data_IF_095538801885
#
_entry.id   IF_095538801885
#
_cell.length_a   1.000
_cell.length_b   1.000
_cell.length_c   1.000
_cell.angle_alpha   90.00
_cell.angle_beta   90.00
_cell.angle_gamma   90.00
#
_symmetry.space_group_name_H-M   'P 1'
#
loop_
_entity.id
_entity.type
_entity.pdbx_description
1 polymer ?
#
# COMPACT_ATOMS: atom_id res chain seq x y z
N UNK A 1 34.13 -18.58 7.38
CA UNK A 1 32.56 -18.06 7.27
C UNK A 1 32.71 -16.90 8.88
N UNK A 2 33.13 -16.81 9.83
CA UNK A 2 33.18 -16.60 11.58
C UNK A 2 34.12 -15.29 10.83
N UNK A 3 35.13 -15.52 10.16
CA UNK A 3 35.57 -13.88 10.19
C UNK A 3 35.37 -12.71 9.28
N UNK A 4 34.81 -13.78 8.14
CA UNK A 4 34.18 -12.58 7.34
C UNK A 4 32.94 -12.15 7.81
N UNK A 5 31.99 -12.79 8.40
CA UNK A 5 30.68 -12.10 9.00
C UNK A 5 30.97 -11.39 9.87
N UNK A 6 31.87 -11.08 11.02
CA UNK A 6 32.21 -10.55 11.91
C UNK A 6 33.28 -8.92 11.43
N UNK A 7 33.55 -8.90 9.92
CA UNK A 7 34.38 -7.98 9.22
C UNK A 7 32.99 -7.28 8.58
N UNK A 8 32.31 -7.95 8.27
CA UNK A 8 31.11 -7.55 7.46
C UNK A 8 30.02 -6.67 8.60
N UNK A 9 29.83 -7.62 9.46
CA UNK A 9 28.94 -6.82 10.58
C UNK A 9 29.33 -6.14 11.11
N UNK A 10 30.72 -5.69 11.50
CA UNK A 10 32.18 -4.48 11.63
C UNK A 10 31.14 -3.39 10.63
N UNK A 11 31.72 -3.84 9.76
CA UNK A 11 31.59 -2.46 8.63
C UNK A 11 30.13 -2.08 8.52
N UNK A 12 28.99 -2.42 8.71
CA UNK A 12 27.78 -2.08 8.70
C UNK A 12 27.68 -1.40 10.21
N UNK A 13 28.37 -1.43 11.73
CA UNK A 13 28.28 -1.17 12.58
C UNK A 13 28.86 0.46 12.45
N UNK A 14 30.23 0.56 11.36
CA UNK A 14 30.96 1.29 11.75
C UNK A 14 30.70 2.52 10.66
N UNK A 15 29.80 2.20 9.40
CA UNK A 15 29.55 3.00 8.55
C UNK A 15 27.96 3.29 8.61
N UNK A 16 27.81 5.01 8.85
CA UNK A 16 26.76 5.39 9.15
C UNK A 16 25.53 4.69 8.47
N UNK A 17 26.26 4.67 6.46
CA UNK A 17 25.18 4.63 5.82
C UNK A 17 24.07 3.57 5.47
N UNK A 18 25.08 2.52 6.04
CA UNK A 18 24.40 1.19 6.19
C UNK A 18 23.22 0.72 7.51
N UNK A 19 23.92 1.71 8.39
CA UNK A 19 22.82 2.02 9.69
C UNK A 19 21.60 2.65 9.36
N UNK A 20 21.75 3.58 8.55
CA UNK A 20 20.85 4.75 7.85
C UNK A 20 20.14 3.68 6.85
N UNK A 21 20.17 3.44 5.92
CA UNK A 21 19.79 2.46 5.09
C UNK A 21 19.07 1.06 5.69
N UNK A 22 19.67 0.16 6.67
CA UNK A 22 19.23 -0.71 7.12
C UNK A 22 18.34 -1.17 8.44
N UNK A 23 17.98 0.73 8.86
CA UNK A 23 17.47 0.16 10.25
C UNK A 23 16.73 2.04 10.15
N UNK A 24 17.55 2.89 10.02
CA UNK A 24 16.88 4.55 10.04
C UNK A 24 15.80 4.62 9.13
N UNK A 25 15.93 4.26 7.86
CA UNK A 25 14.71 4.54 7.22
C UNK A 25 13.84 3.98 7.20
N UNK A 26 13.84 2.04 7.16
CA UNK A 26 12.44 1.52 7.55
C UNK A 26 11.72 1.60 8.72
N UNK A 27 12.97 2.00 9.65
CA UNK A 27 11.93 2.25 10.68
C UNK A 27 11.22 3.61 10.74
N UNK A 28 11.89 4.66 10.42
CA UNK A 28 11.10 6.21 9.86
C UNK A 28 10.04 6.31 9.39
N UNK A 29 10.04 5.21 8.13
CA UNK A 29 9.09 4.97 7.26
C UNK A 29 7.77 4.12 7.26
N UNK A 30 8.28 3.30 8.63
CA UNK A 30 7.42 2.68 9.47
C UNK A 30 6.55 3.44 10.46
N UNK A 31 6.97 4.39 11.03
CA UNK A 31 6.42 5.10 11.83
C UNK A 31 5.78 6.14 11.16
N UNK A 32 6.20 7.09 9.77
CA UNK A 32 5.88 8.31 9.37
C UNK A 32 4.26 7.39 8.09
N UNK A 33 4.25 6.33 7.95
CA UNK A 33 3.03 5.87 7.45
C UNK A 33 2.30 5.41 8.04
N UNK A 34 2.38 4.72 9.44
CA UNK A 34 1.38 3.98 9.95
C UNK A 34 1.03 5.80 10.82
N UNK A 35 1.46 6.36 11.32
CA UNK A 35 0.63 7.30 12.26
C UNK A 35 -0.11 8.72 10.75
N UNK A 36 0.36 8.68 9.98
CA UNK A 36 0.08 9.33 8.32
C UNK A 36 -1.29 8.55 8.65
N UNK A 37 -1.08 7.27 8.21
CA UNK A 37 -2.63 6.86 8.16
C UNK A 37 -3.34 6.41 9.41
N UNK A 38 -3.38 5.97 10.58
CA UNK A 38 -3.47 6.19 11.79
C UNK A 38 -5.41 6.08 11.75
N UNK A 39 -5.69 7.26 11.11
CA UNK A 39 -7.16 7.14 11.21
C UNK A 39 -8.12 5.75 10.11
N UNK A 40 -7.43 5.24 9.75
CA UNK A 40 -7.29 4.19 8.58
C UNK A 40 -8.19 5.24 7.13
N UNK A 41 -8.79 5.87 6.94
CA UNK A 41 -9.89 6.84 6.03
C UNK A 41 -9.68 8.25 6.41
N UNK A 42 -9.43 8.99 5.41
CA UNK A 42 -9.64 10.82 5.82
C UNK A 42 -10.94 10.99 6.22
N UNK A 43 -10.89 11.74 7.15
CA UNK A 43 -11.83 11.83 7.88
C UNK A 43 -12.04 13.35 7.63
N UNK A 44 -13.20 14.17 7.90
CA UNK A 44 -13.93 15.72 7.88
C UNK A 44 -12.76 16.14 6.60
N UNK A 45 -13.27 15.47 5.55
CA UNK A 45 -12.83 16.46 4.15
C UNK A 45 -13.97 17.51 3.47
N UNK A 46 -13.10 18.46 3.65
CA UNK A 46 -13.76 19.74 3.17
C UNK A 46 -14.85 19.91 1.90
N UNK A 47 -15.92 19.92 1.98
CA UNK A 47 -16.98 19.87 1.55
C UNK A 47 -18.05 21.09 1.42
N UNK A 48 -18.19 21.86 0.54
CA UNK A 48 -18.88 23.18 0.11
C UNK A 48 -20.78 22.82 0.17
N UNK A 49 -21.45 23.78 0.45
CA UNK A 49 -22.92 23.64 0.34
C UNK A 49 -23.56 24.55 -0.33
N UNK A 50 -24.08 24.78 -1.62
CA UNK A 50 -24.91 25.80 -1.92
C UNK A 50 -26.95 25.32 -2.52
N UNK A 51 -27.09 26.02 -1.24
CA UNK A 51 -28.63 25.58 -0.81
C UNK A 51 -29.41 27.01 -1.22
N UNK A 52 -29.85 27.03 -2.58
CA UNK A 52 -30.32 28.09 -2.72
C UNK A 52 -32.17 28.16 -2.60
N UNK A 53 -32.37 27.13 -2.00
CA UNK A 53 -33.86 26.51 -1.39
C UNK A 53 -33.98 27.10 -0.28
N UNK A 54 -32.95 26.55 0.62
CA UNK A 54 -32.42 27.42 2.12
C UNK A 54 -34.11 27.27 3.24
N UNK A 55 -34.63 25.97 2.96
CA UNK A 55 -35.99 25.48 3.71
C UNK A 55 -35.40 24.73 4.93
N UNK A 56 -36.35 24.34 5.97
CA UNK A 56 -36.46 23.43 6.76
C UNK A 56 -35.48 21.62 6.57
N UNK A 57 -36.22 21.31 5.28
CA UNK A 57 -35.74 20.29 4.39
C UNK A 57 -34.41 20.09 4.34
N UNK A 58 -34.06 21.43 3.68
CA UNK A 58 -32.38 21.44 3.14
C UNK A 58 -31.21 21.26 4.16
N UNK A 59 -32.01 22.23 5.47
CA UNK A 59 -31.12 22.50 6.82
C UNK A 59 -30.04 21.39 7.20
N UNK A 60 -31.67 20.41 7.22
CA UNK A 60 -31.31 18.79 7.41
C UNK A 60 -30.72 18.03 6.68
N UNK A 61 -31.07 17.91 5.55
CA UNK A 61 -29.97 17.50 5.29
C UNK A 61 -28.95 17.77 4.60
N UNK A 62 -28.12 19.17 4.33
CA UNK A 62 -27.31 19.78 5.30
C UNK A 62 -26.15 19.27 6.54
N UNK A 63 -27.42 19.15 7.90
CA UNK A 63 -26.62 18.58 9.11
C UNK A 63 -26.60 16.96 8.34
N UNK A 64 -27.49 16.25 8.40
CA UNK A 64 -26.81 14.80 8.20
C UNK A 64 -25.91 14.34 6.99
N UNK A 65 -25.50 15.64 6.19
CA UNK A 65 -24.82 15.24 5.32
C UNK A 65 -23.16 15.49 5.79
N UNK A 66 -23.24 16.31 7.48
CA UNK A 66 -22.07 17.27 7.90
C UNK A 66 -21.57 15.89 8.84
N UNK A 67 -23.13 15.15 9.54
CA UNK A 67 -22.58 13.68 10.19
C UNK A 67 -22.08 12.63 9.71
N UNK A 68 -21.71 12.30 8.01
CA UNK A 68 -20.87 11.63 7.65
C UNK A 68 -19.47 11.22 7.84
N UNK A 69 -18.68 10.23 8.35
CA UNK A 69 -17.50 10.20 8.83
C UNK A 69 -16.39 11.18 7.70
N UNK A 70 -16.86 11.01 6.50
CA UNK A 70 -15.63 11.42 5.72
C UNK A 70 -16.13 12.98 5.07
N UNK A 71 -17.03 13.49 5.70
CA UNK A 71 -17.47 14.70 4.91
C UNK A 71 -17.54 15.91 6.12
N UNK A 72 -17.06 16.94 5.98
CA UNK A 72 -17.34 18.69 6.69
C UNK A 72 -17.64 19.67 5.77
N UNK A 73 -18.81 20.02 6.12
CA UNK A 73 -18.96 21.20 5.26
C UNK A 73 -18.95 22.51 5.85
N UNK A 74 -17.43 22.93 5.30
CA UNK A 74 -16.72 23.80 5.52
C UNK A 74 -17.27 25.72 5.34
N UNK A 75 -17.89 25.47 3.83
CA UNK A 75 -18.72 26.72 4.07
C UNK A 75 -19.55 26.59 2.85
N UNK A 76 -20.54 27.82 2.94
CA UNK A 76 -21.94 27.71 2.22
C UNK A 76 -21.80 28.75 0.87
N UNK A 77 -21.83 28.42 -0.49
CA UNK A 77 -21.79 29.35 -1.21
C UNK A 77 -22.88 29.91 -1.91
N UNK A 78 -22.75 30.93 -2.69
CA UNK A 78 -24.21 31.37 -2.75
C UNK A 78 -23.94 31.00 -4.40
N UNK A 79 -23.61 30.80 -4.98
CA UNK A 79 -23.74 30.20 -6.43
C UNK A 79 -23.06 28.73 -7.07
N UNK A 80 -23.29 27.85 -7.80
CA UNK A 80 -22.29 26.58 -8.17
C UNK A 80 -21.22 27.38 -8.51
N UNK A 81 -21.20 28.43 -9.58
CA UNK A 81 -19.82 28.88 -10.27
C UNK A 81 -18.73 29.34 -9.03
N UNK A 82 -18.89 29.39 -7.76
CA UNK A 82 -18.65 30.14 -6.97
C UNK A 82 -18.06 28.76 -5.77
N UNK A 83 -18.71 27.90 -5.52
CA UNK A 83 -18.44 26.43 -5.60
C UNK A 83 -17.09 25.70 -6.25
N UNK A 84 -17.27 26.02 -7.34
CA UNK A 84 -16.60 25.13 -8.43
C UNK A 84 -15.10 25.96 -8.44
N UNK A 85 -15.14 27.16 -8.27
CA UNK A 85 -13.80 28.26 -7.85
C UNK A 85 -13.12 27.50 -6.79
N UNK A 86 -13.88 27.33 -5.23
CA UNK A 86 -13.37 27.19 -4.02
C UNK A 86 -12.79 25.55 -4.86
N UNK A 87 -13.18 24.97 -5.35
CA UNK A 87 -12.70 23.46 -5.37
C UNK A 87 -11.49 23.68 -6.51
N UNK A 88 -11.66 24.44 -7.12
CA UNK A 88 -10.22 24.41 -8.49
C UNK A 88 -9.30 25.12 -7.38
N UNK A 89 -9.55 26.00 -6.40
CA UNK A 89 -8.37 26.22 -5.48
C UNK A 89 -7.75 25.50 -4.32
N UNK A 90 -8.75 24.41 -4.49
CA UNK A 90 -8.19 22.96 -3.38
C UNK A 90 -8.79 22.99 -2.09
N UNK A 91 -10.15 24.54 -2.00
CA UNK A 91 -10.35 24.56 -0.95
C UNK A 91 -10.97 23.70 -0.08
N UNK A 92 -12.51 22.63 -1.33
CA UNK A 92 -13.37 22.40 -1.04
C UNK A 92 -12.93 20.70 -1.92
N UNK A 93 -13.10 19.72 -1.42
CA UNK A 93 -13.07 18.11 -2.89
C UNK A 93 -14.41 18.06 -3.40
N UNK A 94 -15.26 18.51 -2.56
CA UNK A 94 -16.82 18.26 -3.11
C UNK A 94 -17.86 19.25 -3.00
N UNK A 95 -18.62 19.45 -3.78
CA UNK A 95 -20.01 20.39 -3.15
C UNK A 95 -21.32 19.47 -3.54
N UNK A 96 -22.28 19.81 -2.86
CA UNK A 96 -23.64 19.78 -2.74
C UNK A 96 -24.58 21.00 -3.26
N UNK A 97 -26.06 20.56 -4.21
CA UNK A 97 -26.18 21.82 -4.83
C UNK A 97 -27.63 22.01 -4.71
N UNK A 98 -28.48 22.24 -4.09
CA UNK A 98 -29.71 22.52 -3.94
C UNK A 98 -30.75 23.48 -4.72
N UNK A 99 -31.63 23.66 -6.06
CA UNK A 99 -31.63 24.36 -6.59
C UNK A 99 -32.96 25.17 -5.60
N UNK A 100 -33.52 26.44 -6.29
CA UNK A 100 -34.44 27.29 -5.62
C UNK A 100 -35.82 26.29 -6.05
N UNK A 101 -36.73 26.15 -5.06
CA UNK A 101 -37.99 25.17 -5.00
C UNK A 101 -38.31 24.01 -5.18
N UNK A 102 -36.58 23.28 -4.60
CA UNK A 102 -36.63 22.28 -4.20
C UNK A 102 -37.76 21.41 -3.16
N UNK A 103 -37.75 22.06 -2.30
CA UNK A 103 -38.80 21.68 -1.33
C UNK A 103 -40.58 21.77 -1.87
N UNK A 104 -40.85 23.07 -2.67
CA UNK A 104 -42.16 23.08 -2.89
C UNK A 104 -42.30 22.42 -4.23
N UNK A 105 -41.42 21.63 -4.82
CA UNK A 105 -41.20 21.04 -6.05
C UNK A 105 -41.95 19.19 -5.07
N UNK A 106 -41.20 19.12 -4.33
CA UNK A 106 -41.63 18.12 -3.25
C UNK A 106 -42.72 18.00 -2.65
N UNK A 107 -43.32 18.67 -1.94
CA UNK A 107 -44.46 18.67 -1.60
C UNK A 107 -45.46 18.63 -2.78
N UNK A 108 -45.35 19.03 -3.76
CA UNK A 108 -46.17 18.97 -4.97
C UNK A 108 -46.08 17.43 -5.47
N UNK A 109 -45.17 16.96 -4.98
CA UNK A 109 -45.09 15.04 -5.63
C UNK A 109 -44.49 15.06 -7.12
N UNK A 110 -44.04 16.65 -7.18
CA UNK A 110 -43.21 16.60 -8.58
C UNK A 110 -41.68 15.50 -8.08
N UNK A 111 -40.40 15.80 -8.89
CA UNK A 111 -39.47 14.93 -8.56
C UNK A 111 -37.98 16.01 -8.64
N UNK A 112 -37.77 16.86 -7.92
CA UNK A 112 -36.75 18.07 -7.44
C UNK A 112 -35.37 17.15 -8.24
N UNK A 113 -34.55 17.75 -8.78
CA UNK A 113 -33.14 17.21 -9.19
C UNK A 113 -32.09 18.29 -8.09
N UNK A 114 -31.47 17.53 -7.24
CA UNK A 114 -30.53 17.66 -6.57
C UNK A 114 -29.38 17.18 -6.91
N UNK A 115 -27.74 18.22 -7.22
CA UNK A 115 -26.88 17.66 -7.64
C UNK A 115 -25.69 17.64 -6.63
N UNK A 116 -24.81 16.61 -7.11
CA UNK A 116 -23.14 17.04 -6.20
C UNK A 116 -22.15 16.47 -7.16
N UNK A 117 -21.04 17.34 -6.79
CA UNK A 117 -19.85 17.56 -7.83
C UNK A 117 -18.98 17.38 -7.11
N UNK A 118 -17.95 16.13 -7.25
CA UNK A 118 -16.71 15.29 -6.94
C UNK A 118 -15.53 15.86 -7.68
N UNK A 119 -14.52 15.86 -6.91
CA UNK A 119 -13.11 16.54 -7.56
C UNK A 119 -12.78 15.39 -7.74
N UNK A 120 -12.28 14.42 -8.95
CA UNK A 120 -12.29 13.04 -9.23
C UNK A 120 -10.76 12.92 -9.66
N UNK A 121 -9.90 14.53 -9.93
CA UNK A 121 -8.54 14.51 -10.08
C UNK A 121 -7.83 13.94 -8.52
N UNK A 122 -8.95 13.93 -7.02
CA UNK A 122 -7.92 13.12 -5.83
C UNK A 122 -8.88 12.19 -5.75
N UNK A 123 -8.18 11.12 -6.26
CA UNK A 123 -9.32 9.53 -6.96
C UNK A 123 -9.66 9.30 -5.44
N UNK A 124 -9.09 9.40 -4.14
CA UNK A 124 -9.03 9.02 -3.04
C UNK A 124 -10.68 9.63 -2.50
N UNK A 125 -10.23 11.01 -2.19
CA UNK A 125 -11.25 11.97 -1.54
C UNK A 125 -12.76 11.61 -2.24
N UNK A 126 -12.63 12.52 -3.77
CA UNK A 126 -13.60 12.23 -5.01
C UNK A 126 -14.51 10.99 -4.68
N UNK A 127 -13.56 9.68 -4.61
CA UNK A 127 -14.20 8.30 -4.73
C UNK A 127 -15.26 8.05 -3.23
N UNK A 128 -14.68 8.80 -2.18
CA UNK A 128 -15.39 8.48 -0.68
C UNK A 128 -16.06 9.34 -0.81
N UNK A 129 -16.33 10.43 -0.73
CA UNK A 129 -17.50 11.48 -0.76
C UNK A 129 -18.61 11.33 -2.01
N UNK A 130 -17.83 11.23 -3.16
CA UNK A 130 -18.84 10.09 -4.10
C UNK A 130 -20.11 9.50 -3.54
N UNK A 131 -19.63 8.27 -2.22
CA UNK A 131 -20.04 7.56 -1.69
C UNK A 131 -21.06 8.06 -0.90
N UNK A 132 -20.53 8.92 0.25
CA UNK A 132 -21.36 9.59 1.19
C UNK A 132 -22.40 10.86 0.88
N UNK A 133 -22.32 11.55 -0.50
CA UNK A 133 -23.12 12.06 -1.04
C UNK A 133 -23.81 11.14 -2.30
N UNK A 134 -23.74 10.63 -2.61
CA UNK A 134 -24.70 9.35 -3.51
C UNK A 134 -25.85 8.46 -2.09
N UNK A 135 -25.02 8.37 -1.31
CA UNK A 135 -25.82 7.61 0.08
C UNK A 135 -26.76 8.44 0.18
N UNK A 136 -26.62 9.62 0.69
CA UNK A 136 -27.38 10.74 1.14
C UNK A 136 -28.38 11.39 0.63
N UNK A 137 -28.30 11.16 -0.92
CA UNK A 137 -29.10 11.08 -1.92
C UNK A 137 -30.21 10.19 -2.12
N UNK A 138 -29.77 9.57 -1.52
CA UNK A 138 -30.57 8.01 -1.93
C UNK A 138 -32.14 7.72 -0.63
N UNK A 139 -30.84 8.00 0.74
CA UNK A 139 -31.79 8.54 1.91
C UNK A 139 -32.99 9.23 1.91
N UNK A 140 -32.47 10.40 1.24
CA UNK A 140 -33.93 11.73 0.88
C UNK A 140 -35.15 11.38 -0.06
N UNK A 141 -34.41 10.75 -1.00
CA UNK A 141 -35.06 10.07 -1.90
C UNK A 141 -36.35 9.35 -1.36
N UNK A 142 -35.32 8.33 -0.39
CA UNK A 142 -35.99 7.31 0.02
C UNK A 142 -37.04 7.41 1.38
N UNK A 143 -36.60 8.39 1.84
CA UNK A 143 -37.80 9.56 3.15
C UNK A 143 -38.60 10.32 2.61
N UNK A 144 -38.59 10.96 1.38
CA UNK A 144 -39.80 11.42 0.64
C UNK A 144 -40.04 10.73 0.22
N UNK A 145 -40.14 9.74 -0.44
CA UNK A 145 -41.00 8.67 -0.84
C UNK A 145 -41.92 7.68 0.10
N UNK A 146 -41.18 7.80 1.23
CA UNK A 146 -41.76 7.11 2.51
C UNK A 146 -43.16 8.69 2.84
N UNK A 147 -42.77 9.26 2.84
CA UNK A 147 -43.34 10.32 3.75
C UNK A 147 -44.84 10.35 2.64
N UNK A 148 -44.43 10.44 1.11
CA UNK A 148 -45.90 10.53 0.25
C UNK A 148 -46.78 9.12 0.37
N UNK A 149 -46.05 8.15 0.83
CA UNK A 149 -46.75 6.70 0.61
C UNK A 149 -47.59 6.43 1.83
N UNK A 150 -46.60 7.21 3.30
CA UNK A 150 -47.78 7.03 4.14
C UNK A 150 -48.87 8.03 4.14
N UNK A 151 -48.88 9.49 3.56
CA UNK A 151 -49.88 10.35 3.15
C UNK A 151 -51.19 9.79 2.37
N UNK A 152 -50.64 8.98 1.29
CA UNK A 152 -51.23 7.95 0.79
C UNK A 152 -52.16 6.70 1.60
N UNK A 153 -51.91 6.73 2.88
CA UNK A 153 -52.82 5.72 3.62
C UNK A 153 -51.76 4.69 3.36
N UNK A 154 -50.86 4.38 3.11
CA UNK A 154 -49.79 3.07 2.83
C UNK A 154 -49.50 3.10 4.87
N UNK A 155 -49.52 1.60 4.99
CA UNK A 155 -48.52 1.49 6.25
C UNK A 155 -47.21 1.46 6.13
N UNK A 156 -46.70 1.90 7.73
CA UNK A 156 -45.09 1.43 7.90
C UNK A 156 -44.35 0.53 6.80
N UNK A 157 -44.93 -0.90 7.09
CA UNK A 157 -44.28 -1.67 6.24
C UNK A 157 -44.64 -2.17 4.46
N UNK A 158 -45.64 -1.68 4.58
CA UNK A 158 -46.38 -1.53 2.96
C UNK A 158 -45.34 -0.43 2.06
N UNK A 159 -44.80 0.38 2.72
CA UNK A 159 -43.82 1.64 2.32
C UNK A 159 -42.50 1.84 2.38
N UNK A 160 -42.29 0.81 3.33
CA UNK A 160 -40.80 -0.21 3.53
C UNK A 160 -40.78 -1.33 2.12
N UNK A 161 -41.72 -1.92 2.13
CA UNK A 161 -41.87 -2.89 1.24
C UNK A 161 -41.96 -2.41 -0.14
N UNK A 162 -42.16 -1.59 -0.62
CA UNK A 162 -42.48 -0.84 -1.74
C UNK A 162 -41.25 -0.13 -1.93
N UNK A 163 -40.33 0.75 -1.06
CA UNK A 163 -39.19 0.94 -1.18
C UNK A 163 -38.34 0.53 -1.49
N UNK A 164 -38.28 -0.52 -0.55
CA UNK A 164 -37.18 -1.97 -1.16
C UNK A 164 -37.44 -3.12 -0.86
N UNK A 165 -38.15 -3.38 -1.99
CA UNK A 165 -38.90 -4.87 -2.87
C UNK A 165 -37.84 -5.53 -2.59
N UNK A 166 -35.94 -5.28 -2.52
CA UNK A 166 -35.20 -6.69 -2.22
C UNK A 166 -34.59 -5.84 -1.31
N UNK A 167 -34.17 -6.71 -0.49
CA UNK A 167 -33.19 -6.64 0.84
C UNK A 167 -31.66 -7.06 0.23
N UNK A 168 -30.52 -5.68 0.33
CA UNK A 168 -29.52 -5.92 -0.42
C UNK A 168 -28.65 -6.31 1.09
N UNK A 169 -27.93 -7.84 1.21
CA UNK A 169 -27.57 -8.45 2.69
C UNK A 169 -25.89 -8.21 1.54
N UNK A 170 -25.10 -7.25 2.40
CA UNK A 170 -23.49 -7.35 1.25
C UNK A 170 -22.56 -7.30 2.84
N UNK A 171 -21.56 -8.54 2.24
CA UNK A 171 -20.82 -8.95 3.26
C UNK A 171 -19.17 -8.24 2.55
N UNK A 172 -18.30 -7.39 3.31
CA UNK A 172 -16.99 -7.25 2.56
C UNK A 172 -16.52 -8.03 3.31
N UNK A 173 -15.64 -8.88 2.31
CA UNK A 173 -14.27 -9.59 2.81
C UNK A 173 -12.86 -9.25 2.95
N UNK A 174 -12.02 -9.67 3.89
CA UNK A 174 -10.59 -9.42 3.93
C UNK A 174 -10.18 -7.45 4.75
N UNK A 175 -10.76 -6.61 4.20
CA UNK A 175 -10.78 -4.98 5.04
C UNK A 175 -12.24 -4.90 5.05
N UNK A 176 -12.97 -5.24 5.45
CA UNK A 176 -14.37 -4.71 5.78
C UNK A 176 -14.68 -3.23 5.65
N UNK A 177 -12.99 -2.63 6.65
CA UNK A 177 -13.49 -1.39 7.22
C UNK A 177 -13.00 -0.24 6.25
N UNK A 178 -12.78 -0.78 5.00
CA UNK A 178 -11.75 -0.18 4.23
C UNK A 178 -10.70 1.04 4.56
N UNK A 179 -10.10 0.14 5.78
CA UNK A 179 -8.86 1.10 6.44
C UNK A 179 -7.94 1.03 5.11
N UNK A 180 -7.20 2.02 5.15
CA UNK A 180 -6.30 2.64 4.07
C UNK A 180 -4.99 1.64 4.92
N UNK A 181 -4.77 2.84 5.95
CA UNK A 181 -3.32 1.84 6.34
C UNK A 181 -3.29 0.03 6.21
N UNK A 182 -4.50 -0.30 6.75
CA UNK A 182 -4.27 -1.93 6.52
C UNK A 182 -4.04 -2.25 5.36
N UNK A 183 -4.54 -1.44 4.52
CA UNK A 183 -4.47 -1.83 2.91
C UNK A 183 -2.98 -1.48 2.29
N UNK A 184 -2.30 -0.21 2.46
CA UNK A 184 -1.13 0.27 2.38
C UNK A 184 0.31 -0.02 3.00
N UNK A 185 -0.21 -0.09 4.37
CA UNK A 185 1.54 -0.47 4.70
C UNK A 185 1.60 -1.51 4.69
N UNK A 186 1.04 -2.77 4.91
CA UNK A 186 1.18 -4.24 4.60
C UNK A 186 2.12 -4.38 3.47
N UNK A 187 1.93 -3.34 2.41
CA UNK A 187 2.70 -3.50 1.16
C UNK A 187 3.83 -2.88 1.34
N UNK A 188 3.81 -1.15 1.11
CA UNK A 188 4.68 -0.23 1.29
C UNK A 188 5.79 -0.82 2.56
N UNK A 189 5.66 -1.27 3.60
CA UNK A 189 7.10 -1.05 4.28
C UNK A 189 8.08 -2.60 3.98
N UNK A 190 7.32 -3.66 3.35
CA UNK A 190 7.82 -4.77 2.52
C UNK A 190 8.76 -4.16 1.91
N UNK A 191 7.47 -3.72 0.91
CA UNK A 191 8.21 -2.93 -0.19
C UNK A 191 9.36 -2.25 -0.08
N UNK A 192 9.39 -1.20 0.61
CA UNK A 192 10.74 -0.55 0.88
C UNK A 192 11.59 -0.92 1.62
N UNK A 193 11.33 -2.08 2.95
CA UNK A 193 12.52 -3.45 3.02
C UNK A 193 13.15 -3.58 1.89
N UNK A 194 12.65 -4.40 1.15
CA UNK A 194 12.80 -4.67 0.12
C UNK A 194 13.80 -4.29 -1.03
N UNK A 195 13.37 -2.80 -1.50
CA UNK A 195 14.34 -1.77 -2.14
C UNK A 195 15.95 -1.85 -1.10
N UNK A 196 15.26 -1.49 0.29
CA UNK A 196 16.92 -1.18 0.98
C UNK A 196 17.49 -2.34 0.85
N UNK A 197 17.01 -3.28 1.26
CA UNK A 197 17.31 -4.86 1.17
C UNK A 197 18.71 -5.29 -0.70
N UNK A 198 17.94 -4.39 -1.54
CA UNK A 198 18.79 -4.15 -2.79
C UNK A 198 19.62 -3.16 -2.91
N UNK A 199 19.47 -2.06 -2.51
CA UNK A 199 20.54 -1.40 -2.04
C UNK A 199 22.06 -1.68 -1.63
N UNK A 200 21.76 -2.07 -0.16
CA UNK A 200 22.61 -2.69 0.63
C UNK A 200 23.27 -3.93 0.46
N UNK A 201 22.31 -4.71 -0.95
CA UNK A 201 23.34 -5.90 -1.33
C UNK A 201 24.45 -5.61 -2.10
N UNK A 202 23.71 -4.56 -3.27
CA UNK A 202 24.35 -3.94 -4.56
C UNK A 202 25.77 -3.16 -4.01
N UNK A 203 25.40 -2.15 -3.56
CA UNK A 203 26.37 -1.28 -2.37
C UNK A 203 27.40 -2.16 -1.70
N UNK A 204 27.11 -3.00 -0.66
CA UNK A 204 27.92 -4.01 -0.31
C UNK A 204 29.07 -5.03 -0.90
N UNK A 205 28.54 -4.95 -2.20
CA UNK A 205 29.35 -6.14 -2.99
C UNK A 205 30.41 -5.25 -3.98
N UNK A 206 29.41 -4.37 -4.29
CA UNK A 206 30.22 -3.37 -5.57
C UNK A 206 30.40 -2.37 -4.52
N UNK A 207 31.07 -2.10 -3.29
CA UNK A 207 31.94 -1.37 -2.65
C UNK A 207 33.19 -2.71 -2.80
N UNK A 208 33.02 -3.68 -2.79
CA UNK A 208 34.54 -4.69 -2.34
C UNK A 208 35.21 -4.42 -4.03
N UNK A 209 34.47 -4.38 -4.97
CA UNK A 209 35.04 -4.20 -6.50
C UNK A 209 36.01 -2.93 -6.40
N UNK A 210 35.03 -2.02 -5.79
CA UNK A 210 35.52 -0.70 -5.85
C UNK A 210 36.65 -0.11 -5.40
N UNK A 211 36.79 -0.47 -3.94
CA UNK A 211 37.88 -0.51 -2.82
C UNK A 211 39.12 -1.54 -3.59
N UNK A 212 39.11 -2.87 -3.97
CA UNK A 212 40.10 -3.15 -4.68
C UNK A 212 40.22 -4.84 -3.72
N UNK A 213 38.97 -5.07 -2.56
CA UNK A 213 38.88 -5.69 -1.28
C UNK A 213 38.78 -7.47 -1.87
N UNK A 214 38.17 -7.67 -2.92
CA UNK A 214 37.49 -8.74 -3.18
C UNK A 214 38.89 -9.76 -3.30
N UNK A 215 39.91 -9.82 -3.11
CA UNK A 215 40.99 -10.89 -3.10
C UNK A 215 40.92 -10.99 -1.67
N UNK A 216 41.13 -10.23 -0.88
CA UNK A 216 41.44 -9.76 0.90
C UNK A 216 39.96 -10.90 1.30
N UNK A 217 39.02 -10.44 0.77
CA UNK A 217 37.58 -11.16 1.09
C UNK A 217 37.73 -13.07 0.50
N UNK A 218 38.46 -13.16 -0.44
CA UNK A 218 38.61 -14.78 -0.74
C UNK A 218 39.68 -15.38 -0.13
N UNK A 219 40.80 -14.11 0.57
CA UNK A 219 41.75 -15.41 1.59
C UNK A 219 41.23 -15.14 2.78
N UNK A 220 40.53 -14.55 2.94
CA UNK A 220 39.61 -14.41 4.48
C UNK A 220 38.98 -16.12 4.38
N UNK A 221 38.13 -16.14 3.27
CA UNK A 221 37.17 -17.17 3.68
C UNK A 221 38.01 -18.82 2.78
N UNK A 222 39.45 -18.31 2.93
CA UNK A 222 39.80 -19.52 2.75
C UNK A 222 39.42 -20.10 1.12
N UNK A 223 39.63 -18.74 0.05
CA UNK A 223 39.85 -19.33 -0.92
C UNK A 223 38.00 -19.77 -1.58
N UNK A 224 37.29 -19.66 -0.69
CA UNK A 224 36.02 -20.36 -1.00
C UNK A 224 35.37 -18.90 -1.52
N UNK A 225 34.48 -18.99 -2.40
CA UNK A 225 33.25 -17.97 -3.02
C UNK A 225 32.32 -17.89 -2.60
N UNK A 226 31.76 -18.89 -1.87
CA UNK A 226 30.29 -19.47 -1.43
C UNK A 226 30.58 -18.85 0.26
N UNK A 227 31.59 -19.56 0.66
CA UNK A 227 31.82 -19.01 2.18
C UNK A 227 31.71 -17.78 1.72
N UNK A 228 32.90 -16.40 1.37
CA UNK A 228 32.38 -15.56 1.29
C UNK A 228 31.26 -14.61 1.10
N UNK A 229 30.15 -14.72 -0.03
CA UNK A 229 29.41 -14.35 -0.38
C UNK A 229 28.19 -14.73 0.64
N UNK A 230 28.15 -16.08 1.15
CA UNK A 230 27.37 -16.05 2.63
C UNK A 230 27.76 -15.82 3.55
N UNK A 231 28.92 -15.38 3.96
CA UNK A 231 29.01 -15.29 5.30
C UNK A 231 28.85 -13.32 5.30
N UNK A 232 29.00 -12.69 4.10
CA UNK A 232 28.41 -11.45 3.91
C UNK A 232 27.31 -11.31 4.05
N UNK A 233 25.87 -12.18 3.14
CA UNK A 233 24.82 -12.08 3.21
C UNK A 233 24.25 -11.82 4.57
N UNK A 234 24.90 -12.89 5.28
CA UNK A 234 23.99 -13.44 6.31
C UNK A 234 24.34 -12.20 7.64
N UNK A 235 25.56 -11.58 7.31
CA UNK A 235 25.45 -10.33 8.43
C UNK A 235 24.36 -9.30 7.98
N UNK A 236 24.20 -9.04 7.15
CA UNK A 236 23.28 -8.23 6.13
C UNK A 236 21.83 -8.77 6.28
N UNK A 237 21.78 -9.97 6.19
CA UNK A 237 20.15 -10.87 6.45
C UNK A 237 20.05 -10.54 8.28
N UNK A 238 20.80 -10.79 9.38
CA UNK A 238 20.31 -11.04 10.60
C UNK A 238 20.11 -9.55 10.94
N UNK A 239 20.46 -8.29 10.45
CA UNK A 239 20.03 -7.14 10.81
C UNK A 239 18.85 -6.87 10.12
N UNK A 240 18.78 -7.00 8.88
CA UNK A 240 17.39 -6.75 7.89
C UNK A 240 16.04 -7.74 8.08
N UNK A 241 16.40 -8.87 8.79
CA UNK A 241 15.62 -9.80 9.52
C UNK A 241 14.69 -9.39 11.23
N UNK A 242 15.85 -8.79 11.72
CA UNK A 242 15.61 -8.25 12.86
C UNK A 242 14.76 -7.10 13.07
N UNK A 243 15.03 -5.78 11.43
CA UNK A 243 14.02 -5.03 11.45
C UNK A 243 12.64 -5.26 10.60
N UNK A 244 12.51 -6.62 9.71
CA UNK A 244 11.86 -6.92 9.35
C UNK A 244 10.57 -7.16 10.49
N UNK A 245 11.24 -8.21 11.52
CA UNK A 245 10.19 -8.89 12.66
C UNK A 245 9.74 -7.63 12.99
N UNK A 246 10.34 -6.98 13.58
CA UNK A 246 9.97 -5.11 14.24
C UNK A 246 9.06 -4.82 13.42
N UNK A 247 8.97 -4.43 12.19
CA UNK A 247 8.01 -3.92 11.57
C UNK A 247 6.62 -5.22 11.61
N UNK A 248 6.89 -6.69 11.37
CA UNK A 248 6.16 -7.58 11.08
C UNK A 248 5.29 -7.32 12.85
N UNK A 249 5.99 -7.38 13.78
CA UNK A 249 5.09 -7.53 15.13
C UNK A 249 4.88 -5.74 15.39
N UNK A 250 4.86 -4.80 14.88
CA UNK A 250 4.40 -3.63 15.37
C UNK A 250 2.75 -3.65 14.22
N UNK A 251 2.99 -4.12 13.15
CA UNK A 251 2.03 -3.68 12.06
C UNK A 251 0.50 -4.83 12.93
N UNK A 252 0.85 -6.18 13.31
CA UNK A 252 0.28 -6.92 13.81
C UNK A 252 -0.13 -7.27 15.11
N UNK A 253 1.05 -7.18 16.11
CA UNK A 253 1.12 -7.31 17.41
C UNK A 253 0.39 -5.63 17.61
N UNK A 254 0.73 -4.80 17.85
CA UNK A 254 0.41 -3.77 18.04
C UNK A 254 -0.42 -2.76 17.71
N UNK A 255 -0.63 -2.50 16.14
CA UNK A 255 -1.67 -1.21 15.70
C UNK A 255 -2.72 -3.20 15.11
N UNK A 256 -2.46 -4.41 15.63
CA UNK A 256 -3.79 -5.17 15.36
C UNK A 256 -4.14 -5.10 14.38
N UNK A 257 -3.67 -5.32 12.93
CA UNK A 257 -3.72 -5.66 12.02
C UNK A 257 -4.52 -7.01 11.99
N UNK A 258 -5.36 -6.98 10.53
CA UNK A 258 -5.62 -8.90 10.87
C UNK A 258 -5.06 -9.57 10.08
N UNK A 259 -4.89 -10.85 10.72
CA UNK A 259 -3.55 -11.79 10.32
C UNK A 259 -4.55 -13.22 10.87
N UNK A 260 -5.21 -13.76 9.74
CA UNK A 260 -5.97 -14.84 9.87
C UNK A 260 -4.68 -15.95 10.05
N UNK A 261 -4.11 -16.25 9.62
CA UNK A 261 -3.03 -17.09 9.57
C UNK A 261 -2.16 -17.26 10.85
N UNK A 262 -2.36 -16.45 11.65
CA UNK A 262 -1.25 -16.05 13.04
C UNK A 262 -0.05 -15.66 12.18
N UNK A 263 -0.04 -14.32 13.74
CA UNK A 263 1.11 -13.41 13.47
C UNK A 263 2.81 -14.16 13.31
N UNK A 264 3.07 -15.56 13.84
CA UNK A 264 4.03 -16.61 13.49
C UNK A 264 4.37 -16.64 11.66
N UNK A 265 3.11 -17.07 11.25
CA UNK A 265 3.04 -17.51 9.87
C UNK A 265 3.65 -16.34 8.88
N UNK A 266 3.13 -14.95 9.21
CA UNK A 266 3.36 -13.50 8.62
C UNK A 266 4.71 -13.23 8.76
N UNK A 267 5.26 -13.41 10.37
CA UNK A 267 6.96 -13.02 10.15
C UNK A 267 7.72 -14.47 9.33
N UNK A 268 7.56 -15.41 9.51
CA UNK A 268 7.95 -16.21 8.21
C UNK A 268 8.09 -15.84 7.04
N UNK A 269 6.50 -15.62 6.77
CA UNK A 269 7.07 -15.00 5.22
C UNK A 269 7.85 -14.23 4.78
N UNK A 270 7.88 -12.54 5.58
CA UNK A 270 8.52 -11.77 5.96
C UNK A 270 10.11 -12.04 6.05
N UNK A 271 10.32 -12.93 6.75
CA UNK A 271 12.03 -13.62 6.40
C UNK A 271 12.36 -13.70 5.06
N UNK A 272 11.17 -14.89 4.46
CA UNK A 272 11.70 -15.02 3.54
C UNK A 272 11.74 -14.14 2.52
N UNK A 273 10.81 -13.33 2.24
CA UNK A 273 11.22 -11.63 1.33
C UNK A 273 12.27 -11.84 1.59
N UNK A 274 12.67 -11.31 3.29
CA UNK A 274 14.09 -10.95 3.31
C UNK A 274 15.15 -11.34 2.18
N UNK A 275 14.74 -12.88 2.45
CA UNK A 275 15.90 -13.86 1.75
C UNK A 275 15.69 -13.45 0.51
N UNK A 276 14.65 -13.61 -0.12
CA UNK A 276 14.39 -13.74 -1.56
C UNK A 276 14.57 -12.22 -2.56
N UNK A 277 14.55 -11.16 -1.42
CA UNK A 277 15.17 -9.81 -1.93
C UNK A 277 17.18 -9.82 -1.73
N UNK A 278 17.50 -9.98 -1.28
CA UNK A 278 19.06 -10.47 -1.10
C UNK A 278 19.25 -11.15 -2.17
N UNK A 279 18.56 -12.36 -2.29
CA UNK A 279 18.94 -13.19 -4.37
C UNK A 279 18.77 -12.51 -5.23
N UNK A 280 17.61 -11.50 -5.02
CA UNK A 280 17.86 -10.81 -6.65
C UNK A 280 18.77 -9.73 -6.22
N UNK A 281 19.13 -9.20 -5.47
CA UNK A 281 19.97 -8.22 -5.24
C UNK A 281 21.67 -8.30 -5.21
N UNK A 282 21.66 -9.88 -5.56
CA UNK A 282 22.63 -10.50 -5.86
C UNK A 282 22.79 -10.85 -7.26
N UNK A 283 21.70 -11.16 -8.03
CA UNK A 283 22.07 -11.54 -9.35
C UNK A 283 22.06 -10.14 -9.79
N UNK A 284 21.43 -8.84 -9.49
CA UNK A 284 21.65 -7.48 -10.26
C UNK A 284 22.88 -6.76 -10.24
N UNK A 285 24.16 -6.70 -9.16
CA UNK A 285 25.13 -6.32 -9.07
C UNK A 285 25.94 -7.55 -9.80
N UNK A 286 25.42 -8.98 -9.92
CA UNK A 286 26.45 -9.79 -10.92
C UNK A 286 25.90 -9.80 -12.34
N UNK A 287 24.71 -8.79 -12.50
CA UNK A 287 24.60 -8.85 -13.91
C UNK A 287 25.01 -7.86 -14.62
N UNK A 288 25.11 -6.62 -13.84
CA UNK A 288 26.00 -5.03 -13.74
C UNK A 288 26.92 -5.03 -12.96
N UNK A 289 28.33 -5.05 -12.82
CA UNK A 289 29.14 -5.64 -11.70
C UNK A 289 29.82 -4.05 -11.89
N UNK A 290 28.97 -3.09 -11.47
CA UNK A 290 29.66 -1.83 -11.57
C UNK A 290 28.51 -1.30 -10.22
N UNK A 291 29.31 -0.40 -8.98
CA UNK A 291 28.63 0.18 -8.36
C UNK A 291 27.77 0.64 -8.39
N UNK A 292 27.69 1.77 -9.02
CA UNK A 292 27.05 2.64 -10.11
C UNK A 292 25.41 2.01 -10.91
N UNK A 293 26.13 1.32 -11.76
CA UNK A 293 24.90 1.04 -12.91
C UNK A 293 23.70 -0.03 -12.04
N UNK A 294 24.47 -1.20 -11.29
CA UNK A 294 23.96 -1.53 -10.33
C UNK A 294 23.05 -1.18 -9.46
N UNK A 295 23.46 -0.32 -8.64
CA UNK A 295 22.48 0.93 -7.51
C UNK A 295 21.54 1.45 -8.61
N UNK A 296 21.43 1.97 -9.43
CA UNK A 296 20.60 2.52 -10.41
C UNK A 296 19.97 1.71 -10.97
N UNK A 297 19.98 0.43 -11.11
CA UNK A 297 19.04 -0.74 -11.67
C UNK A 297 18.59 -1.15 -10.42
N UNK A 298 18.89 -1.57 -9.24
CA UNK A 298 18.24 -1.98 -8.09
C UNK A 298 17.43 -0.70 -7.17
N UNK A 299 17.44 0.51 -7.68
CA UNK A 299 16.70 1.98 -7.52
C UNK A 299 15.31 1.73 -8.55
N UNK A 300 15.60 1.45 -9.65
CA UNK A 300 14.53 1.27 -11.21
C UNK A 300 13.51 0.15 -10.76
N UNK A 301 14.38 -0.62 -10.75
CA UNK A 301 13.76 -2.39 -10.06
C UNK A 301 12.78 -1.91 -9.07
N UNK A 302 13.20 -1.50 -7.98
CA UNK A 302 12.43 -1.51 -6.59
C UNK A 302 11.28 -0.20 -6.46
N UNK A 303 11.11 0.59 -7.43
CA UNK A 303 10.44 1.22 -7.46
C UNK A 303 9.31 0.57 -8.39
N UNK A 304 9.54 0.17 -9.79
CA UNK A 304 8.92 -0.55 -10.47
C UNK A 304 7.78 -1.94 -9.95
N UNK A 305 8.54 -2.49 -8.93
CA UNK A 305 8.23 -3.24 -7.91
C UNK A 305 6.81 -2.75 -7.54
N UNK A 306 6.48 -1.73 -7.10
CA UNK A 306 5.16 -1.25 -6.37
C UNK A 306 4.41 -1.56 -7.00
N UNK A 307 4.41 -0.36 -8.36
CA UNK A 307 3.38 0.14 -9.61
C UNK A 307 3.13 -1.21 -9.92
N UNK A 308 3.75 -2.78 -10.09
CA UNK A 308 3.29 -3.85 -10.50
C UNK A 308 3.09 -5.03 -10.13
N UNK A 309 3.48 -4.98 -8.69
CA UNK A 309 3.17 -6.07 -7.76
C UNK A 309 1.31 -6.54 -7.42
N UNK A 310 0.64 -5.43 -8.34
CA UNK A 310 -0.80 -5.90 -7.99
C UNK A 310 -1.66 -5.60 -6.77
N UNK A 311 -0.67 -4.67 -5.88
CA UNK A 311 -1.63 -3.49 -5.07
C UNK A 311 -2.54 -2.08 -5.97
N UNK A 312 -1.49 -1.23 -6.66
CA UNK A 312 -2.29 -0.47 -7.25
C UNK A 312 -2.95 -0.31 -8.61
N UNK A 313 -2.91 -1.80 -9.30
CA UNK A 313 -3.54 -1.96 -10.39
C UNK A 313 -3.70 -3.48 -10.23
N UNK A 314 -4.77 -4.28 -10.24
CA UNK A 314 -4.89 -5.47 -10.35
C UNK A 314 -4.39 -6.62 -11.29
N UNK A 315 -3.51 -7.02 -10.85
CA UNK A 315 -2.80 -7.88 -11.98
C UNK A 315 -3.55 -8.94 -12.88
N UNK A 316 -4.24 -8.99 -13.19
CA UNK A 316 -5.76 -9.79 -13.74
C UNK A 316 -5.87 -8.58 -14.84
N UNK A 317 -6.23 -7.24 -14.25
CA UNK A 317 -6.46 -6.41 -15.94
C UNK A 317 -4.80 -5.76 -16.20
N UNK A 318 -3.83 -6.22 -15.82
CA UNK A 318 -2.51 -5.46 -16.83
C UNK A 318 -2.57 -6.32 -18.08
N UNK A 319 -2.16 -5.38 -18.83
CA UNK A 319 -1.47 -6.20 -20.33
C UNK A 319 -0.91 -6.85 -20.25
N UNK A 320 -0.47 -8.32 -21.14
CA UNK A 320 -0.07 -9.26 -21.33
C UNK A 320 1.37 -9.30 -20.42
N UNK A 321 1.94 -8.65 -21.15
CA UNK A 321 3.59 -8.39 -21.19
C UNK A 321 3.43 -7.97 -19.83
N UNK A 322 3.03 -7.15 -19.18
CA UNK A 322 3.00 -6.45 -17.93
C UNK A 322 2.82 -6.94 -16.79
N UNK A 323 1.50 -8.01 -17.26
CA UNK A 323 1.85 -9.20 -16.32
C UNK A 323 2.56 -10.20 -16.01
N UNK A 324 2.96 -10.78 -17.39
CA UNK A 324 4.17 -11.45 -17.27
C UNK A 324 5.51 -10.81 -16.57
N UNK A 325 5.99 -9.91 -16.53
CA UNK A 325 6.88 -9.13 -16.34
C UNK A 325 6.34 -9.18 -14.81
N UNK A 326 5.48 -8.84 -14.26
CA UNK A 326 5.09 -8.45 -12.70
C UNK A 326 5.48 -9.85 -12.09
N UNK A 327 5.83 -11.45 -12.58
CA UNK A 327 6.70 -12.64 -12.46
C UNK A 327 7.61 -12.50 -11.59
N UNK A 328 8.65 -11.29 -12.28
CA UNK A 328 10.08 -10.73 -11.65
C UNK A 328 10.44 -10.45 -10.65
N UNK A 329 9.14 -10.17 -9.92
CA UNK A 329 9.67 -9.17 -8.13
C UNK A 329 8.65 -9.83 -6.96
N UNK A 330 9.75 -10.07 -6.21
CA UNK A 330 9.36 -10.98 -4.78
C UNK A 330 8.62 -10.48 -4.25
N UNK A 331 8.15 -8.75 -4.37
CA UNK A 331 6.88 -8.15 -3.68
C UNK A 331 5.59 -8.53 -4.43
N UNK A 332 5.69 -8.92 -5.28
CA UNK A 332 4.38 -9.37 -5.84
C UNK A 332 3.74 -10.49 -4.62
N UNK A 333 4.78 -11.90 -4.74
CA UNK A 333 4.40 -12.84 -4.01
C UNK A 333 3.79 -12.73 -2.84
N UNK A 334 4.79 -11.92 -2.08
CA UNK A 334 4.41 -11.03 -0.35
C UNK A 334 3.44 -10.71 -1.03
N UNK A 335 2.52 -9.75 -1.36
CA UNK A 335 1.58 -9.28 -1.71
C UNK A 335 0.46 -10.24 -1.71
N UNK A 336 0.61 -11.39 -2.55
CA UNK A 336 -0.61 -12.60 -2.59
C UNK A 336 -0.73 -13.09 -1.60
N UNK A 337 0.79 -13.43 -0.78
CA UNK A 337 0.73 -14.89 0.49
C UNK A 337 -0.36 -13.49 1.82
N UNK A 338 0.18 -12.47 1.59
CA UNK A 338 -0.23 -11.55 2.79
C UNK A 338 -2.15 -11.66 2.49
N UNK A 339 -2.42 -11.33 1.06
CA UNK A 339 -3.92 -11.09 1.03
C UNK A 339 -4.29 -12.48 1.02
N UNK A 340 -3.91 -13.87 0.82
CA UNK A 340 -4.68 -14.74 0.51
C UNK A 340 -4.54 -15.38 2.47
N UNK A 341 -3.38 -15.21 3.14
CA UNK A 341 -3.18 -15.86 4.19
C UNK A 341 -3.98 -14.60 5.24
N UNK A 342 -3.49 -13.77 5.10
CA UNK A 342 -3.55 -12.59 6.32
C UNK A 342 -5.19 -11.93 6.11
N UNK A 343 -5.55 -12.13 5.12
CA UNK A 343 -6.62 -11.04 4.54
C UNK A 343 -7.88 -11.82 4.50
N UNK A 344 -7.49 -13.34 3.86
CA UNK A 344 -8.87 -13.98 3.61
C UNK A 344 -8.76 -15.36 3.88
N UNK A 345 -7.77 -15.78 4.91
CA UNK A 345 -7.42 -16.94 5.97
C UNK A 345 -7.36 -17.77 5.30
N UNK A 346 -6.81 -18.56 4.00
CA UNK A 346 -6.58 -19.26 3.29
C UNK A 346 -5.16 -20.13 4.30
N UNK A 347 -5.31 -21.14 3.93
CA UNK A 347 -4.12 -22.27 4.03
C UNK A 347 -2.58 -22.12 3.58
N UNK A 348 -2.03 -22.16 4.21
CA UNK A 348 -0.55 -21.94 3.56
C UNK A 348 -0.43 -22.77 2.55
N UNK A 349 -0.87 -23.94 2.52
CA UNK A 349 -0.86 -24.51 1.47
C UNK A 349 -1.32 -24.90 0.13
N UNK A 350 -2.74 -23.76 0.13
CA UNK A 350 -3.08 -23.57 -0.77
C UNK A 350 -2.59 -21.69 -1.37
N UNK A 351 -1.66 -21.39 -0.59
CA UNK A 351 -0.40 -20.46 -0.76
C UNK A 351 0.99 -21.21 -1.33
N UNK A 352 0.89 -22.29 -1.54
CA UNK A 352 2.59 -22.97 -1.75
C UNK A 352 3.07 -22.16 -3.08
N UNK A 353 2.57 -21.97 -4.44
CA UNK A 353 3.34 -21.73 -5.01
C UNK A 353 4.00 -20.34 -4.76
N UNK A 354 3.35 -19.13 -4.30
CA UNK A 354 3.89 -18.16 -3.62
C UNK A 354 5.41 -18.55 -3.05
N UNK A 355 4.66 -19.26 -1.84
CA UNK A 355 5.80 -19.52 -0.95
C UNK A 355 7.29 -20.05 -2.01
N UNK A 356 6.75 -21.24 -3.09
CA UNK A 356 8.10 -21.43 -3.63
C UNK A 356 8.48 -20.57 -4.31
N UNK A 357 7.54 -19.37 -5.04
CA UNK A 357 8.50 -18.45 -6.12
C UNK A 357 9.56 -17.57 -4.87
N UNK A 358 9.27 -17.39 -3.54
CA UNK A 358 10.17 -16.66 -3.17
C UNK A 358 11.55 -17.64 -2.82
N UNK A 359 10.97 -18.58 -2.29
CA UNK A 359 12.44 -19.63 -2.43
C UNK A 359 13.18 -19.70 -3.66
N UNK A 360 12.66 -19.74 -4.94
CA UNK A 360 13.58 -19.78 -6.08
C UNK A 360 14.26 -18.74 -6.14
N UNK A 361 13.81 -17.22 -5.66
CA UNK A 361 14.61 -15.95 -5.20
C UNK A 361 15.31 -16.25 -4.27
N UNK A 362 15.12 -16.47 -3.35
CA UNK A 362 16.29 -16.81 -1.87
C UNK A 362 17.54 -17.50 -1.99
N UNK A 363 17.20 -18.74 -3.35
CA UNK A 363 18.38 -19.76 -3.42
C UNK A 363 18.46 -19.34 -4.99
N UNK A 364 18.81 -17.60 -5.64
CA UNK A 364 19.41 -17.31 -6.67
C UNK A 364 21.05 -17.03 -6.13
N UNK A 365 21.47 -16.73 -5.20
CA UNK A 365 22.53 -16.47 -4.84
C UNK A 365 23.38 -17.90 -5.16
N UNK A 366 23.15 -19.22 -5.06
CA UNK A 366 23.39 -20.16 -5.56
C UNK A 366 23.92 -20.39 -6.85
N UNK A 367 23.36 -19.99 -7.61
CA UNK A 367 23.16 -19.95 -9.17
C UNK A 367 24.94 -18.80 -9.30
N UNK A 368 25.09 -17.40 -9.06
CA UNK A 368 25.86 -16.75 -8.71
C UNK A 368 26.96 -17.19 -8.14
N UNK A 369 27.22 -17.87 -7.71
CA UNK A 369 28.80 -17.63 -6.69
C UNK A 369 29.91 -17.97 -7.61
N UNK A 370 29.62 -18.45 -8.94
CA UNK A 370 31.29 -18.49 -10.19
C UNK A 370 31.27 -16.94 -10.05
N UNK A 371 30.41 -16.16 -10.98
CA UNK A 371 30.40 -14.98 -11.02
C UNK A 371 30.41 -14.25 -10.03
N UNK A 372 30.68 -14.43 -8.56
CA UNK A 372 31.04 -13.52 -7.62
C UNK A 372 32.14 -13.74 -7.43
N UNK A 373 33.12 -15.24 -7.68
CA UNK A 373 34.50 -15.23 -7.48
C UNK A 373 35.13 -14.15 -8.55
N UNK A 374 34.39 -14.60 -9.93
CA UNK A 374 35.35 -13.67 -11.41
C UNK A 374 35.25 -12.06 -10.99
N UNK A 375 34.07 -11.66 -10.26
CA UNK A 375 33.98 -10.03 -9.71
C UNK A 375 34.65 -9.86 -8.19
N UNK A 376 35.10 -10.88 -7.81
CA UNK A 376 36.45 -10.53 -7.03
C UNK A 376 37.40 -10.69 -7.16
N UNK A 377 37.89 -11.71 -8.21
CA UNK A 377 39.20 -11.67 -8.88
C UNK A 377 39.82 -11.28 -10.34
N UNK A 378 38.75 -10.85 -10.86
CA UNK A 378 39.41 -10.23 -12.55
C UNK A 378 39.10 -8.86 -12.45
N UNK A 379 37.73 -8.64 -11.82
CA UNK A 379 37.18 -7.05 -12.24
C UNK A 379 37.55 -6.19 -11.45
N UNK A 380 38.51 -5.27 -12.52
CA UNK A 380 38.85 -3.90 -11.92
C UNK A 380 37.45 -2.87 -11.84
N UNK A 381 37.38 -1.74 -10.76
CA UNK A 381 36.82 -0.74 -10.85
C UNK A 381 37.15 0.04 -12.30
N UNK A 382 36.38 1.00 -13.09
CA UNK A 382 36.73 2.03 -13.91
C UNK A 382 35.63 3.07 -13.18
N UNK A 383 36.19 3.98 -13.29
CA UNK A 383 35.67 5.17 -12.53
C UNK A 383 34.10 5.38 -13.54
#
# INVERSE_FOLDING_TARGET
MKKVFLRELRRICTRPIYLFCMVGVPLFCTLLLTTLMGQGLPADMPVGLVDLDNSVTTRSLASNLDAFQNTHIVEHYASPEEAIHAMRRGEIYAFYYVPEGTTRKLLRQEAPTVSFYTNNAYLMAGSLLYKDMRTMSELMGGAAARSVLLAKGATSGQAMAFLQPIVIDSHAIGNPVLNYNIYLSNILLPGLLSLMIFFVTVFSIGQEIKEGGGRALLILSKGSAFKALYAKLAAQFLIFALVGLFIGLYLYGVLAFPCHCGIPTMLLLLILMVLASQGLGVLMISALPSPRLGLSFASLWGVISFSICGMSFPAMAMYPVLHGLSYLFPLRYYYLLYVNCALDGFSLSGAAPFVGALLVFALLPLLFVGRFRQMMERIAYEP
#
